data_IF_449765599121
#
_entry.id   IF_449765599121
#
_cell.length_a   1.000
_cell.length_b   1.000
_cell.length_c   1.000
_cell.angle_alpha   90.00
_cell.angle_beta   90.00
_cell.angle_gamma   90.00
#
_symmetry.space_group_name_H-M   'P 1'
#
loop_
_entity.id
_entity.type
_entity.pdbx_description
1 polymer ?
#
# COMPACT_ATOMS: atom_id res chain seq x y z
N UNK A 1 -16.39 -60.17 2.12
CA UNK A 1 -15.21 -59.20 1.54
C UNK A 1 -14.64 -58.43 1.80
N UNK A 2 -13.27 -58.51 1.15
CA UNK A 2 -12.54 -57.22 1.46
C UNK A 2 -12.88 -56.11 1.08
N UNK A 3 -13.03 -55.18 1.53
CA UNK A 3 -13.87 -53.89 1.27
C UNK A 3 -12.32 -53.15 0.20
N UNK A 4 -12.70 -53.09 -0.67
CA UNK A 4 -12.22 -52.26 -1.79
C UNK A 4 -12.42 -50.11 -1.28
N UNK A 5 -11.03 -49.53 -1.87
CA UNK A 5 -10.86 -48.39 -1.00
C UNK A 5 -10.64 -47.77 -2.55
N UNK A 6 -11.34 -46.26 -3.21
CA UNK A 6 -11.43 -45.78 -3.75
C UNK A 6 -11.15 -44.24 -3.43
N UNK A 7 -10.20 -43.15 -4.12
CA UNK A 7 -10.04 -41.79 -4.00
C UNK A 7 -10.96 -40.85 -5.03
N UNK A 8 -12.06 -39.59 -4.91
CA UNK A 8 -11.69 -39.39 -5.83
C UNK A 8 -12.29 -37.72 -5.47
N UNK A 9 -12.13 -36.63 -6.42
CA UNK A 9 -12.16 -35.25 -6.10
C UNK A 9 -13.85 -35.48 -6.45
N UNK A 10 -14.34 -34.88 -4.90
CA UNK A 10 -15.86 -34.13 -5.13
C UNK A 10 -16.26 -32.70 -5.42
N UNK A 11 -15.28 -32.30 -6.06
CA UNK A 11 -15.36 -31.04 -6.33
C UNK A 11 -15.66 -30.65 -8.11
N UNK A 12 -15.49 -32.26 -9.11
CA UNK A 12 -15.46 -32.47 -10.12
C UNK A 12 -14.17 -32.19 -11.21
N UNK A 13 -13.24 -31.36 -10.23
CA UNK A 13 -11.92 -31.27 -10.84
C UNK A 13 -11.37 -33.10 -11.50
N UNK A 14 -10.44 -32.97 -12.25
CA UNK A 14 -9.30 -34.19 -11.92
C UNK A 14 -8.51 -34.33 -11.22
N UNK A 15 -8.83 -36.08 -11.17
CA UNK A 15 -7.85 -36.71 -10.07
C UNK A 15 -6.19 -36.14 -10.54
N UNK A 16 -5.78 -35.35 -9.46
CA UNK A 16 -3.86 -35.22 -10.23
C UNK A 16 -2.99 -36.41 -10.02
N UNK A 17 -2.54 -36.73 -11.34
CA UNK A 17 -1.95 -37.63 -11.74
C UNK A 17 -0.43 -38.01 -10.46
N UNK A 18 -0.04 -37.01 -9.87
CA UNK A 18 0.84 -37.29 -9.10
C UNK A 18 0.27 -37.48 -7.51
N UNK A 19 -0.31 -38.24 -7.43
CA UNK A 19 -1.03 -38.84 -6.06
C UNK A 19 -0.88 -40.18 -6.09
N UNK A 20 0.18 -40.20 -5.16
CA UNK A 20 0.37 -41.80 -4.78
C UNK A 20 -0.80 -42.46 -4.22
N UNK A 21 -1.40 -43.44 -4.07
CA UNK A 21 -2.50 -44.51 -3.61
C UNK A 21 -1.69 -45.67 -2.63
N UNK A 22 -1.80 -45.95 -1.63
CA UNK A 22 -1.60 -46.88 -1.16
C UNK A 22 -2.59 -47.92 -0.53
N UNK A 23 -2.99 -49.06 -1.50
CA UNK A 23 -4.54 -49.39 -1.48
C UNK A 23 -4.73 -50.24 0.02
N UNK A 24 -3.37 -50.78 0.23
CA UNK A 24 -2.98 -52.00 1.43
C UNK A 24 -4.04 -50.88 2.91
N UNK A 25 -3.71 -50.01 3.09
CA UNK A 25 -4.28 -49.43 4.50
C UNK A 25 -4.69 -48.07 4.51
N UNK A 26 -5.37 -47.67 2.66
CA UNK A 26 -5.90 -46.80 2.65
C UNK A 26 -5.65 -45.34 2.52
N UNK A 27 -4.39 -45.51 2.28
CA UNK A 27 -3.46 -43.84 2.63
C UNK A 27 -3.34 -43.41 1.37
N UNK A 28 -3.26 -42.37 0.99
CA UNK A 28 -3.15 -40.52 -0.31
C UNK A 28 -2.22 -40.08 0.26
N UNK A 29 -1.34 -40.31 -0.54
CA UNK A 29 -0.44 -39.10 -0.57
C UNK A 29 -0.65 -38.32 -1.71
N UNK A 30 0.22 -37.10 -1.50
CA UNK A 30 0.06 -36.19 -2.55
C UNK A 30 1.47 -34.99 -2.53
N UNK A 31 2.54 -35.71 -3.45
CA UNK A 31 3.90 -35.30 -2.99
C UNK A 31 3.85 -33.83 -3.95
N UNK A 32 4.59 -33.03 -3.67
CA UNK A 32 4.95 -31.76 -4.02
C UNK A 32 4.19 -30.98 -4.29
N UNK A 33 2.79 -30.92 -3.30
CA UNK A 33 1.49 -30.29 -3.28
C UNK A 33 1.86 -28.82 -3.49
N UNK A 34 1.36 -28.40 -4.75
CA UNK A 34 0.43 -27.40 -5.62
C UNK A 34 -0.85 -26.82 -4.47
N UNK A 35 -1.30 -25.30 -5.30
CA UNK A 35 -2.78 -25.06 -5.27
C UNK A 35 -3.29 -25.62 -5.54
N UNK A 36 -3.65 -26.11 -6.64
CA UNK A 36 -4.74 -26.68 -7.36
C UNK A 36 -4.75 -27.83 -7.00
N UNK A 37 -4.19 -28.28 -6.30
CA UNK A 37 -4.36 -29.86 -5.31
C UNK A 37 -5.52 -29.77 -4.27
N UNK A 38 -5.51 -28.34 -3.80
CA UNK A 38 -6.45 -28.28 -2.85
C UNK A 38 -7.77 -28.37 -3.39
N UNK A 39 -9.07 -28.82 -2.52
CA UNK A 39 -10.29 -29.40 -3.00
C UNK A 39 -10.59 -30.17 -1.91
N UNK A 40 -11.79 -30.94 -2.36
CA UNK A 40 -12.72 -31.84 -1.84
C UNK A 40 -12.52 -33.40 -1.88
N UNK A 41 -12.04 -33.88 -1.30
CA UNK A 41 -11.77 -35.39 -1.41
C UNK A 41 -12.72 -36.25 -0.81
N UNK A 42 -12.67 -37.54 -1.27
CA UNK A 42 -13.61 -38.46 -1.07
C UNK A 42 -12.92 -39.83 -1.07
N UNK A 43 -12.78 -40.78 0.26
CA UNK A 43 -12.49 -42.23 0.29
C UNK A 43 -13.87 -42.96 0.01
N UNK A 44 -13.75 -43.94 -0.38
CA UNK A 44 -15.03 -44.26 -1.13
C UNK A 44 -14.78 -45.88 -0.39
N UNK A 45 -15.24 -46.50 0.73
CA UNK A 45 -15.20 -48.16 0.43
C UNK A 45 -16.68 -48.57 0.66
N UNK A 46 -16.37 -49.75 -0.46
CA UNK A 46 -17.41 -50.58 -1.01
C UNK A 46 -17.32 -52.04 -0.46
N UNK A 47 -18.18 -53.00 -0.39
CA UNK A 47 -17.98 -54.26 -0.38
C UNK A 47 -19.54 -55.34 -1.05
N UNK A 48 -19.58 -56.02 -0.98
CA UNK A 48 -20.98 -56.87 -1.47
C UNK A 48 -22.32 -56.56 -0.63
N UNK A 49 -22.05 -56.19 1.16
CA UNK A 49 -22.66 -55.86 1.43
C UNK A 49 -23.27 -53.99 1.57
N UNK A 50 -22.52 -53.11 1.26
CA UNK A 50 -22.70 -51.70 1.22
C UNK A 50 -21.58 -50.88 0.87
N UNK A 51 -21.35 -49.43 0.85
CA UNK A 51 -21.16 -48.55 0.68
C UNK A 51 -20.46 -47.28 1.66
N UNK A 52 -19.46 -47.16 2.04
CA UNK A 52 -19.46 -45.76 3.01
C UNK A 52 -18.81 -44.53 1.93
N UNK A 53 -18.46 -43.37 2.91
CA UNK A 53 -17.78 -42.42 1.98
C UNK A 53 -17.70 -41.54 3.34
N UNK A 54 -15.76 -40.95 3.22
CA UNK A 54 -15.35 -40.08 3.94
C UNK A 54 -15.11 -39.19 3.19
N UNK A 55 -15.10 -37.57 4.11
CA UNK A 55 -14.83 -36.44 3.00
C UNK A 55 -13.85 -35.73 3.40
N UNK A 56 -12.79 -35.17 3.30
CA UNK A 56 -12.17 -34.24 3.35
C UNK A 56 -11.69 -32.81 2.55
N UNK A 57 -12.01 -31.64 3.45
CA UNK A 57 -11.40 -30.70 2.67
C UNK A 57 -9.70 -30.48 2.73
N UNK A 58 -8.75 -30.10 1.50
CA UNK A 58 -7.79 -29.88 1.56
C UNK A 58 -7.26 -28.53 1.52
N UNK A 59 -6.84 -28.04 1.74
CA UNK A 59 -6.80 -26.31 2.16
C UNK A 59 -5.18 -25.83 2.16
N UNK A 60 -4.90 -24.79 2.00
CA UNK A 60 -3.38 -24.65 1.50
C UNK A 60 -3.42 -23.02 2.39
N UNK A 61 -2.23 -22.54 2.79
CA UNK A 61 -1.53 -21.22 3.33
C UNK A 61 -0.61 -20.76 2.71
N UNK A 62 -0.49 -19.45 2.46
CA UNK A 62 0.63 -18.73 2.08
C UNK A 62 1.29 -17.80 3.00
N UNK A 63 2.62 -17.77 3.18
CA UNK A 63 3.62 -16.17 3.65
C UNK A 63 3.00 -15.06 3.11
N UNK A 64 2.93 -14.01 3.87
CA UNK A 64 3.00 -13.01 3.00
C UNK A 64 4.33 -12.68 2.09
N UNK A 65 4.15 -12.03 1.39
CA UNK A 65 4.96 -11.74 0.24
C UNK A 65 4.74 -10.31 -1.11
N UNK A 66 5.58 -9.48 -1.19
CA UNK A 66 5.35 -8.13 -1.63
C UNK A 66 4.93 -8.02 -2.97
N UNK A 67 3.89 -7.86 -3.24
CA UNK A 67 3.14 -7.12 -4.56
C UNK A 67 3.82 -5.83 -4.91
N UNK A 68 4.01 -4.67 -3.98
CA UNK A 68 4.89 -3.55 -4.48
C UNK A 68 5.03 -3.44 -2.91
N UNK A 69 6.59 -2.65 -3.26
CA UNK A 69 7.29 -1.94 -1.79
C UNK A 69 7.38 -0.96 -1.89
N UNK A 70 7.56 0.21 -0.98
CA UNK A 70 8.01 1.44 -0.82
C UNK A 70 9.18 1.78 -1.21
N UNK A 71 9.93 3.09 -1.70
CA UNK A 71 10.76 3.67 -1.70
C UNK A 71 11.12 5.09 -1.24
N UNK A 72 12.03 5.53 -0.93
CA UNK A 72 12.49 6.52 -0.92
C UNK A 72 12.19 7.90 -1.87
N UNK A 73 11.43 8.81 -0.61
CA UNK A 73 11.03 9.76 -1.91
C UNK A 73 11.63 11.49 -0.91
N UNK A 74 11.46 12.14 -1.69
CA UNK A 74 11.26 14.10 -1.54
C UNK A 74 10.34 14.42 -1.48
N UNK A 75 9.70 14.88 -0.61
CA UNK A 75 7.88 15.68 -1.11
C UNK A 75 8.55 17.29 -0.25
N UNK A 76 7.47 18.52 -0.83
CA UNK A 76 7.26 19.80 -0.24
C UNK A 76 6.04 19.83 0.89
N UNK A 77 6.60 20.39 1.88
CA UNK A 77 5.72 21.33 2.47
C UNK A 77 4.80 21.49 2.19
N UNK A 78 3.23 21.13 2.84
CA UNK A 78 2.24 21.13 2.53
C UNK A 78 1.58 20.18 1.52
N UNK A 79 2.35 19.65 0.86
CA UNK A 79 1.87 18.48 -0.43
C UNK A 79 1.38 17.36 0.52
N UNK A 80 1.26 16.38 -0.30
CA UNK A 80 0.75 14.84 0.11
C UNK A 80 1.22 13.71 -0.29
N UNK A 81 1.99 13.15 0.77
CA UNK A 81 2.95 11.82 0.26
C UNK A 81 1.69 10.75 0.14
N UNK A 82 1.67 9.63 -0.56
CA UNK A 82 1.25 8.58 -1.00
C UNK A 82 1.97 7.44 -1.17
N UNK A 83 1.98 6.62 -0.49
CA UNK A 83 3.02 5.32 -0.51
C UNK A 83 1.83 4.03 -0.31
N UNK A 84 2.42 3.03 -1.95
CA UNK A 84 1.46 2.32 -1.91
C UNK A 84 2.34 1.02 -1.26
N UNK A 85 1.49 0.36 -0.02
CA UNK A 85 2.27 -0.90 0.16
C UNK A 85 1.50 -2.11 0.01
N UNK A 86 1.67 -3.14 -0.82
CA UNK A 86 0.74 -4.37 -1.08
C UNK A 86 1.90 -5.89 -1.05
N UNK A 87 0.81 -6.64 -0.31
CA UNK A 87 1.33 -8.26 0.03
C UNK A 87 0.17 -8.70 -0.33
N UNK A 88 0.46 -9.96 -1.08
CA UNK A 88 -0.15 -11.05 -0.98
C UNK A 88 0.44 -12.73 0.05
N UNK A 89 -0.73 -13.14 0.41
CA UNK A 89 -0.82 -14.04 1.71
C UNK A 89 -2.13 -14.85 1.22
N UNK A 90 -1.90 -16.10 2.17
CA UNK A 90 -3.18 -17.01 2.95
C UNK A 90 -2.87 -17.43 3.94
N UNK A 91 -3.94 -16.46 4.81
CA UNK A 91 -4.68 -15.54 5.12
C UNK A 91 -4.19 -14.05 4.94
N UNK A 92 -4.93 -13.64 4.46
CA UNK A 92 -5.28 -11.95 3.12
C UNK A 92 -4.16 -11.78 4.43
N UNK A 93 -2.74 -10.82 4.46
CA UNK A 93 -2.10 -9.71 5.20
C UNK A 93 -2.80 -8.72 5.70
N UNK A 94 -2.51 -8.50 7.17
CA UNK A 94 -2.40 -7.28 7.64
C UNK A 94 -1.59 -6.25 7.78
N UNK A 95 -1.52 -4.95 7.93
CA UNK A 95 -1.11 -4.09 7.60
C UNK A 95 -0.72 -3.11 9.29
N UNK A 96 0.69 -2.70 9.25
CA UNK A 96 0.80 -1.84 10.36
C UNK A 96 1.88 -0.82 9.61
N UNK A 97 1.91 0.42 10.18
CA UNK A 97 2.88 1.27 9.91
C UNK A 97 4.07 1.81 10.82
N UNK A 98 5.21 1.87 10.64
CA UNK A 98 6.20 2.70 11.67
C UNK A 98 6.74 3.61 10.99
N UNK A 99 7.00 4.51 12.05
CA UNK A 99 7.78 5.91 11.72
C UNK A 99 8.97 6.32 12.75
N UNK A 100 10.20 5.79 12.40
CA UNK A 100 11.41 6.03 13.23
C UNK A 100 11.56 4.77 14.34
N UNK A 101 10.79 3.72 14.05
CA UNK A 101 10.27 2.92 14.97
C UNK A 101 8.96 2.76 15.98
N UNK A 102 8.53 3.64 15.81
CA UNK A 102 7.01 3.58 16.61
C UNK A 102 5.47 3.93 16.00
N UNK A 103 4.78 3.28 16.66
CA UNK A 103 3.46 2.49 15.31
C UNK A 103 2.78 3.77 15.38
N UNK A 104 2.62 3.92 13.67
CA UNK A 104 1.41 5.56 13.24
C UNK A 104 0.39 5.34 13.41
N UNK A 105 -0.29 5.73 13.99
CA UNK A 105 -1.89 5.47 14.35
C UNK A 105 -2.42 6.57 12.92
N UNK A 106 -3.48 5.94 12.32
CA UNK A 106 -4.73 6.41 11.47
C UNK A 106 -5.11 7.87 11.87
N UNK A 107 -4.69 9.58 12.04
CA UNK A 107 -5.13 9.94 13.17
C UNK A 107 -5.32 11.65 11.82
N UNK A 108 -5.84 12.48 12.13
CA UNK A 108 -5.79 14.05 11.57
C UNK A 108 -5.57 13.43 10.18
N UNK A 109 -4.43 14.31 9.67
CA UNK A 109 -3.62 14.06 8.48
C UNK A 109 -3.04 12.91 7.51
N UNK A 110 -3.47 11.67 9.07
CA UNK A 110 -2.59 10.23 8.45
C UNK A 110 -3.61 9.73 8.29
N UNK A 111 -3.96 8.71 7.20
CA UNK A 111 -4.71 7.76 6.97
C UNK A 111 -3.87 6.34 5.88
N UNK A 112 -4.31 5.65 6.89
CA UNK A 112 -3.90 4.18 6.56
C UNK A 112 -5.31 3.09 6.08
N UNK A 113 -5.33 2.61 4.82
CA UNK A 113 -5.98 1.80 4.13
C UNK A 113 -5.24 1.03 3.30
N UNK A 114 -6.00 -0.71 3.44
CA UNK A 114 -5.31 -1.58 3.25
C UNK A 114 -3.83 -1.63 2.78
N UNK A 115 -2.95 -1.30 3.43
CA UNK A 115 -1.72 -1.08 3.73
C UNK A 115 -1.03 0.63 2.77
N UNK A 116 -1.36 1.04 1.96
CA UNK A 116 -1.41 2.22 1.37
C UNK A 116 -0.96 3.38 3.16
N UNK A 117 -0.37 4.26 2.72
CA UNK A 117 0.20 5.30 3.62
C UNK A 117 -0.23 6.48 2.77
N UNK A 118 -0.98 7.42 3.59
CA UNK A 118 -1.48 8.82 3.25
C UNK A 118 -1.52 9.95 4.01
N UNK A 119 -0.01 10.39 4.22
CA UNK A 119 -0.42 12.17 4.70
C UNK A 119 -0.62 13.14 4.09
N UNK A 120 -1.81 14.31 4.24
CA UNK A 120 -1.35 15.19 3.72
C UNK A 120 -0.77 16.51 4.48
N UNK A 121 -0.55 17.10 4.10
CA UNK A 121 -0.27 18.80 4.07
C UNK A 121 1.08 18.47 5.42
N UNK A 122 2.09 17.63 4.45
CA UNK A 122 3.33 17.47 5.01
C UNK A 122 4.44 18.77 5.73
N UNK A 123 4.66 18.23 6.61
CA UNK A 123 5.24 19.57 7.84
C UNK A 123 6.84 18.74 7.70
N UNK A 124 8.40 19.59 8.36
CA UNK A 124 8.88 19.17 8.16
C UNK A 124 9.58 18.11 9.17
N UNK A 125 8.48 17.91 10.75
CA UNK A 125 9.08 17.02 11.29
C UNK A 125 8.50 15.55 10.77
N UNK A 126 6.94 15.79 9.69
CA UNK A 126 7.13 14.22 8.96
C UNK A 126 8.27 13.51 8.56
N UNK A 127 9.49 14.56 7.89
CA UNK A 127 10.70 13.67 7.65
C UNK A 127 10.91 12.53 8.34
N UNK A 128 11.27 11.45 8.16
CA UNK A 128 12.64 9.99 8.87
C UNK A 128 11.88 8.82 8.25
N UNK A 129 12.35 7.44 8.85
CA UNK A 129 12.78 7.03 8.10
C UNK A 129 11.08 5.49 8.87
N UNK A 130 10.09 5.74 7.53
CA UNK A 130 8.87 4.90 7.68
C UNK A 130 9.09 3.21 7.01
N UNK A 131 8.31 2.12 7.78
CA UNK A 131 8.18 0.84 7.54
C UNK A 131 6.81 0.39 7.62
N UNK A 132 6.54 0.00 6.25
CA UNK A 132 5.44 -0.81 6.33
C UNK A 132 5.65 -2.13 6.65
N UNK A 133 4.77 -2.87 7.31
CA UNK A 133 4.70 -4.44 7.54
C UNK A 133 3.23 -5.17 7.55
N UNK A 134 3.66 -6.07 6.52
CA UNK A 134 2.69 -7.07 6.34
C UNK A 134 2.87 -8.44 6.89
N UNK A 135 1.70 -8.94 7.51
CA UNK A 135 1.86 -9.80 8.27
C UNK A 135 0.23 -10.77 8.23
N UNK A 136 0.75 -12.45 8.78
CA UNK A 136 -0.73 -13.31 8.58
C UNK A 136 0.06 -14.39 10.09
N UNK A 137 -0.87 -14.94 10.31
CA UNK A 137 -0.33 -16.13 10.90
C UNK A 137 0.71 -17.36 10.68
N UNK A 138 1.30 -17.32 9.23
CA UNK A 138 1.78 -17.75 8.88
C UNK A 138 3.49 -16.92 8.66
N UNK A 139 3.38 -16.07 8.77
CA UNK A 139 4.70 -14.93 8.07
C UNK A 139 4.65 -13.71 8.54
N UNK A 140 5.87 -12.66 8.47
CA UNK A 140 5.75 -11.46 8.95
C UNK A 140 6.70 -10.53 7.52
N UNK A 141 6.39 -9.78 6.78
CA UNK A 141 7.51 -9.16 5.99
C UNK A 141 7.68 -7.84 6.69
N UNK A 142 8.93 -6.84 5.91
CA UNK A 142 8.79 -5.67 6.30
C UNK A 142 9.48 -4.53 4.94
N UNK A 143 8.69 -3.77 4.33
CA UNK A 143 9.51 -2.53 3.90
C UNK A 143 10.06 -1.32 4.18
N UNK A 144 11.16 -0.50 4.28
CA UNK A 144 11.31 0.86 4.82
C UNK A 144 11.89 1.88 3.46
N UNK A 145 11.39 2.81 3.95
CA UNK A 145 11.78 4.20 2.82
C UNK A 145 12.15 5.38 3.89
N UNK A 146 13.03 6.25 3.06
CA UNK A 146 13.24 7.71 3.96
C UNK A 146 11.90 8.36 3.33
N UNK A 147 11.52 9.36 4.22
CA UNK A 147 10.81 10.45 3.21
C UNK A 147 11.43 11.58 3.78
N UNK A 148 12.15 12.41 2.95
CA UNK A 148 12.98 13.64 3.00
C UNK A 148 11.08 15.19 2.71
N UNK A 149 11.06 15.75 3.67
CA UNK A 149 9.98 16.65 3.75
C UNK A 149 11.12 18.41 3.27
N UNK A 150 11.40 19.18 2.12
CA UNK A 150 11.67 20.08 1.65
C UNK A 150 10.80 20.95 1.73
N UNK A 151 11.33 22.37 2.43
CA UNK A 151 10.93 23.74 1.62
C UNK A 151 10.48 23.94 0.37
N UNK A 152 9.54 24.32 0.09
CA UNK A 152 9.09 24.63 -1.64
C UNK A 152 9.72 26.31 -2.02
N UNK A 153 10.73 25.88 -3.16
CA UNK A 153 10.69 27.97 -3.54
C UNK A 153 9.74 28.60 -3.82
N UNK A 154 9.72 29.94 -4.18
CA UNK A 154 8.71 30.81 -4.42
C UNK A 154 8.12 30.79 -5.95
N UNK A 155 7.04 30.25 -5.98
CA UNK A 155 6.87 29.88 -7.20
C UNK A 155 5.43 30.72 -7.34
N UNK A 156 5.45 31.70 -8.72
CA UNK A 156 4.17 32.72 -9.01
C UNK A 156 3.03 31.50 -9.90
N UNK A 157 3.44 30.41 -10.38
CA UNK A 157 2.69 29.51 -11.30
C UNK A 157 2.16 30.19 -12.38
N UNK A 158 1.81 31.47 -12.67
CA UNK A 158 1.10 32.09 -12.93
C UNK A 158 1.80 33.94 -13.19
N UNK A 159 2.50 34.59 -14.11
CA UNK A 159 2.81 35.76 -13.83
C UNK A 159 1.55 36.38 -12.64
N UNK A 160 1.66 37.09 -11.55
CA UNK A 160 0.92 37.58 -10.66
C UNK A 160 0.98 39.29 -11.51
N UNK A 161 1.69 40.20 -11.98
CA UNK A 161 1.44 41.07 -12.66
C UNK A 161 1.04 41.16 -14.12
N UNK A 162 -0.14 42.36 -14.28
CA UNK A 162 -0.52 42.34 -15.56
C UNK A 162 0.78 43.40 -16.36
N UNK A 163 0.83 42.73 -17.85
CA UNK A 163 1.75 43.55 -18.49
C UNK A 163 1.48 44.78 -18.90
N UNK A 164 0.19 45.30 -18.53
CA UNK A 164 -0.13 47.07 -19.06
C UNK A 164 -1.55 47.05 -18.13
N UNK A 165 -1.08 48.07 -17.51
CA UNK A 165 -2.04 48.63 -16.47
C UNK A 165 -2.30 50.63 -16.81
N UNK A 166 -3.68 50.85 -17.19
CA UNK A 166 -4.31 52.18 -17.46
C UNK A 166 -5.15 52.67 -16.77
N UNK A 167 -4.89 53.98 -15.98
CA UNK A 167 -5.72 54.16 -14.90
C UNK A 167 -5.67 55.68 -14.97
N UNK A 168 -7.15 56.00 -14.21
CA UNK A 168 -7.33 57.27 -14.59
C UNK A 168 -6.38 58.09 -13.94
N UNK A 169 -5.84 59.70 -13.52
CA UNK A 169 -4.79 60.15 -12.69
C UNK A 169 -5.92 60.50 -11.62
N UNK A 170 -5.66 60.31 -10.49
CA UNK A 170 -6.28 60.08 -8.72
C UNK A 170 -6.73 58.56 -8.70
N UNK A 171 -6.12 58.15 -9.17
CA UNK A 171 -7.04 56.83 -8.68
C UNK A 171 -5.44 55.98 -7.96
N UNK A 172 -6.59 55.07 -6.95
CA UNK A 172 -5.73 53.97 -6.58
C UNK A 172 -4.78 52.77 -7.25
N UNK A 173 -3.27 52.36 -7.77
CA UNK A 173 -2.90 50.83 -8.00
C UNK A 173 -2.37 50.00 -7.27
N UNK A 174 -3.08 48.87 -6.90
CA UNK A 174 -2.17 48.18 -6.76
C UNK A 174 -1.70 46.90 -7.30
N UNK A 175 -0.58 46.61 -6.75
CA UNK A 175 0.61 45.19 -7.67
C UNK A 175 0.22 44.16 -6.69
N UNK A 176 0.43 42.82 -6.86
CA UNK A 176 -0.07 41.86 -5.53
C UNK A 176 1.71 41.20 -6.66
N UNK A 177 2.22 41.08 -5.28
CA UNK A 177 3.08 39.67 -5.41
C UNK A 177 3.01 38.93 -4.27
N UNK A 178 2.42 37.69 -4.82
CA UNK A 178 2.08 36.68 -3.53
C UNK A 178 2.36 35.24 -4.12
N UNK A 179 3.81 34.71 -4.25
CA UNK A 179 4.22 33.72 -4.87
C UNK A 179 3.79 32.72 -3.41
N UNK A 180 3.63 31.22 -4.01
CA UNK A 180 3.64 30.08 -3.18
C UNK A 180 4.95 29.84 -3.07
N UNK A 181 5.07 29.79 -1.88
CA UNK A 181 6.56 29.32 -1.21
C UNK A 181 6.11 28.86 0.25
N UNK A 182 7.29 28.19 1.01
CA UNK A 182 7.79 27.42 1.99
C UNK A 182 8.88 27.56 2.34
N UNK A 183 9.32 28.92 3.40
CA UNK A 183 9.01 29.33 4.17
C UNK A 183 8.21 30.36 3.33
N UNK A 184 7.24 31.47 3.86
CA UNK A 184 6.38 32.35 3.13
C UNK A 184 7.84 33.26 2.79
N UNK A 185 7.38 33.63 1.21
CA UNK A 185 8.01 34.60 0.68
C UNK A 185 8.62 35.81 1.09
N UNK A 186 9.54 36.83 1.32
CA UNK A 186 9.43 38.44 1.33
C UNK A 186 9.23 38.94 -0.27
N UNK A 187 8.31 39.43 -0.56
CA UNK A 187 8.25 40.47 -1.85
C UNK A 187 9.29 41.51 -1.48
N UNK A 188 9.91 41.98 -2.72
CA UNK A 188 10.43 43.55 -2.60
C UNK A 188 10.26 43.75 -3.71
N UNK A 189 9.95 45.20 -3.42
CA UNK A 189 9.65 45.89 -5.19
C UNK A 189 10.53 47.02 -5.59
N UNK A 190 10.44 46.97 -7.03
CA UNK A 190 11.65 48.31 -7.55
C UNK A 190 10.83 49.06 -8.47
N UNK A 191 10.82 50.18 -8.89
CA UNK A 191 10.77 51.56 -9.41
C UNK A 191 11.92 51.66 -10.40
N UNK A 192 11.80 51.52 -12.12
CA UNK A 192 13.25 52.10 -12.68
C UNK A 192 14.25 51.26 -11.82
N UNK A 193 14.46 50.64 -11.34
CA UNK A 193 15.80 50.31 -10.40
C UNK A 193 16.15 50.69 -8.59
N UNK A 194 15.46 51.71 -8.77
CA UNK A 194 15.10 51.48 -7.25
C UNK A 194 14.22 51.30 -6.19
N UNK A 195 15.11 51.10 -5.46
CA UNK A 195 14.32 49.91 -4.49
C UNK A 195 12.86 50.70 -3.36
N UNK A 196 12.03 50.51 -3.71
CA UNK A 196 10.60 50.78 -2.60
C UNK A 196 11.00 50.01 -1.32
N UNK A 197 10.44 51.44 -0.34
CA UNK A 197 10.49 51.04 1.22
C UNK A 197 9.04 51.20 1.63
N UNK A 198 8.92 50.55 2.39
CA UNK A 198 7.27 50.49 3.17
C UNK A 198 7.83 51.70 3.85
N UNK A 199 6.42 52.12 3.63
CA UNK A 199 6.21 53.93 4.18
C UNK A 199 4.93 53.80 5.33
N UNK A 200 5.15 54.38 6.86
CA UNK A 200 3.91 54.11 7.48
C UNK A 200 2.54 55.05 6.94
N UNK A 201 1.56 54.43 7.13
CA UNK A 201 0.35 55.10 6.80
C UNK A 201 -0.16 56.15 7.96
#
# INVERSE_FOLDING_TARGET
PVPQINWRRADGLPFPSKIKLRKSNGMMEIPNFQQEDAGLYECITENSRGKNIARGRLTYYAKPHWIQTIKDVEVAVEDTLYWDCRASGKPKPSYRWLKNGEQLSAEGRIQIENGALTISNLNLTDSGRYQCIAENKHGVISSSAELRVVASPPDFSKNPMKRLIQVQIGSTVDFECKPKAFPKAKCSWKKGGEQLHENER
#
